data_IF_253098747163
#
_entry.id   IF_253098747163
#
_cell.length_a   1.000
_cell.length_b   1.000
_cell.length_c   1.000
_cell.angle_alpha   90.00
_cell.angle_beta   90.00
_cell.angle_gamma   90.00
#
_symmetry.space_group_name_H-M   'P 1'
#
loop_
_entity.id
_entity.type
_entity.pdbx_description
1 polymer ?
#
# COMPACT_ATOMS: atom_id res chain seq x y z
N UNK A 1 -8.40 2.64 15.84
CA UNK A 1 -7.64 3.62 16.24
C UNK A 1 -6.94 3.70 17.57
N UNK A 2 -5.59 3.30 17.90
CA UNK A 2 -5.76 3.77 19.63
C UNK A 2 -4.23 4.83 19.80
N UNK A 3 -4.03 5.58 20.98
CA UNK A 3 -2.88 5.97 20.86
C UNK A 3 -1.54 5.45 20.99
N UNK A 4 -0.58 5.96 19.94
CA UNK A 4 0.85 5.43 19.89
C UNK A 4 0.51 4.85 18.38
N UNK A 5 -0.64 4.69 17.84
CA UNK A 5 -0.84 4.34 16.40
C UNK A 5 -0.30 5.44 15.51
N UNK A 6 0.33 4.36 14.08
CA UNK A 6 0.99 5.81 13.24
C UNK A 6 0.11 6.18 12.38
N UNK A 7 -0.44 6.56 11.51
CA UNK A 7 -1.32 6.89 10.28
C UNK A 7 -1.07 7.83 9.32
N UNK A 8 -0.99 7.47 8.11
CA UNK A 8 -0.91 8.41 6.77
C UNK A 8 -1.72 9.32 6.45
N UNK A 9 -1.59 10.13 6.04
CA UNK A 9 -3.12 11.10 5.65
C UNK A 9 -2.64 11.60 4.12
N UNK A 10 -3.37 11.63 3.25
CA UNK A 10 -3.51 11.98 1.64
C UNK A 10 -3.35 13.34 1.35
N UNK A 11 -2.40 13.65 0.52
CA UNK A 11 -2.72 15.07 0.31
C UNK A 11 -3.91 15.10 -0.31
N UNK A 12 -4.36 16.94 -0.62
CA UNK A 12 -5.84 17.48 -1.17
C UNK A 12 -5.64 18.53 -1.67
N UNK A 13 -4.25 18.23 -2.50
CA UNK A 13 -3.25 19.85 -3.05
C UNK A 13 -3.46 18.75 -4.22
N UNK A 14 -2.88 19.79 -5.15
CA UNK A 14 -2.20 19.18 -6.46
C UNK A 14 -0.70 18.43 -6.47
N UNK A 15 -0.16 18.76 -5.12
CA UNK A 15 1.22 18.05 -4.77
C UNK A 15 0.79 16.64 -4.17
N UNK A 16 1.09 15.70 -4.72
CA UNK A 16 0.85 14.26 -3.96
C UNK A 16 1.63 13.88 -3.02
N UNK A 17 2.80 14.70 -2.45
CA UNK A 17 4.06 14.48 -1.80
C UNK A 17 3.51 15.12 -0.20
N UNK A 18 2.51 16.46 -0.29
CA UNK A 18 1.59 16.91 0.57
C UNK A 18 0.89 15.68 1.67
N UNK A 19 1.31 14.57 1.16
CA UNK A 19 1.32 13.60 1.71
C UNK A 19 1.68 13.10 3.14
N UNK A 20 1.41 13.00 4.30
CA UNK A 20 1.93 13.09 5.18
C UNK A 20 1.73 11.75 6.39
N UNK A 21 2.82 11.69 7.38
CA UNK A 21 2.72 10.52 8.87
C UNK A 21 2.34 11.40 10.23
N UNK A 22 1.86 10.94 10.71
CA UNK A 22 1.30 11.25 12.06
C UNK A 22 1.53 10.37 12.97
N UNK A 23 1.52 10.62 14.12
CA UNK A 23 1.35 9.77 15.62
C UNK A 23 0.41 10.23 16.41
N UNK A 24 -0.53 9.10 16.67
CA UNK A 24 -2.03 9.80 17.59
C UNK A 24 -1.13 9.60 19.00
N UNK A 25 -1.77 11.10 19.61
CA UNK A 25 -1.60 11.29 20.65
C UNK A 25 -2.55 11.32 22.03
N UNK A 26 -3.62 11.25 21.50
CA UNK A 26 -5.13 10.75 21.99
C UNK A 26 -6.66 10.41 20.93
N UNK A 27 -7.38 9.77 21.65
CA UNK A 27 -8.35 9.53 20.75
C UNK A 27 -9.58 9.81 21.81
N UNK A 28 -10.66 10.77 21.44
CA UNK A 28 -11.85 10.99 21.82
C UNK A 28 -12.99 10.33 21.39
N UNK A 29 -13.09 8.89 22.16
CA UNK A 29 -14.40 8.44 21.78
C UNK A 29 -15.69 8.79 21.38
N UNK A 30 -16.11 10.27 22.37
CA UNK A 30 -17.59 11.15 22.28
C UNK A 30 -17.73 11.95 21.29
N UNK A 31 -16.63 11.97 20.38
CA UNK A 31 -16.26 13.09 19.46
C UNK A 31 -15.64 12.64 18.10
N UNK A 32 -15.04 11.73 18.31
CA UNK A 32 -14.38 10.85 17.43
C UNK A 32 -12.97 11.99 16.61
N UNK A 33 -12.93 12.77 17.52
CA UNK A 33 -11.24 13.43 17.26
C UNK A 33 -10.39 12.92 17.84
N UNK A 34 -9.01 13.09 16.81
CA UNK A 34 -8.10 12.72 17.07
C UNK A 34 -6.98 13.78 17.33
N UNK A 35 -6.16 13.45 18.42
CA UNK A 35 -5.02 14.51 18.60
C UNK A 35 -3.86 13.58 17.96
N UNK A 36 -3.18 14.54 17.20
CA UNK A 36 -1.29 13.87 16.86
C UNK A 36 -0.39 14.19 17.74
N UNK A 37 0.16 13.57 17.49
CA UNK A 37 1.48 13.98 18.28
C UNK A 37 2.73 15.01 18.36
N UNK A 38 2.49 15.16 16.56
CA UNK A 38 3.31 16.62 16.15
C UNK A 38 2.04 17.29 15.32
N UNK A 39 2.27 18.91 14.71
CA UNK A 39 1.62 19.12 14.18
C UNK A 39 1.81 18.86 12.79
N UNK A 40 0.59 19.16 11.86
CA UNK A 40 0.88 18.34 10.23
C UNK A 40 1.44 19.83 9.78
N UNK A 41 2.14 19.56 8.51
CA UNK A 41 2.67 20.09 7.63
C UNK A 41 2.65 21.00 6.89
N UNK A 42 1.29 20.18 6.45
CA UNK A 42 -0.04 20.49 4.95
C UNK A 42 -0.86 20.75 5.55
N UNK A 43 -1.51 21.20 4.63
CA UNK A 43 -3.30 21.94 5.15
C UNK A 43 -4.31 20.75 4.15
N UNK A 44 -4.32 19.87 5.08
CA UNK A 44 -5.23 18.80 4.47
C UNK A 44 -6.86 19.15 4.66
N UNK A 45 -8.11 19.11 3.51
CA UNK A 45 -9.37 19.37 3.57
C UNK A 45 -10.22 18.04 4.00
N UNK A 46 -10.84 18.67 5.37
CA UNK A 46 -11.30 17.73 6.47
C UNK A 46 -13.43 18.04 6.19
N UNK A 47 -13.30 19.03 5.81
CA UNK A 47 -14.92 19.41 5.96
C UNK A 47 -15.59 18.86 4.34
N UNK A 48 -16.93 18.42 4.66
CA UNK A 48 -18.08 17.82 4.10
C UNK A 48 -18.18 18.73 2.90
N UNK A 49 -17.52 18.70 1.64
CA UNK A 49 -18.03 19.11 0.77
C UNK A 49 -19.34 19.21 0.05
N UNK A 50 -19.62 20.83 0.33
CA UNK A 50 -20.75 21.04 -0.70
C UNK A 50 -20.84 20.75 -1.74
N UNK A 51 -19.49 20.37 -2.66
CA UNK A 51 -19.20 20.23 -4.43
C UNK A 51 -20.33 19.19 -5.24
N UNK A 52 -21.88 19.82 -5.19
CA UNK A 52 -22.51 19.03 -5.80
C UNK A 52 -22.35 19.19 -7.28
N UNK A 53 -22.41 18.29 -8.17
CA UNK A 53 -22.44 18.39 -9.32
C UNK A 53 -24.10 18.92 -9.97
N UNK A 54 -24.10 19.19 -11.39
CA UNK A 54 -25.34 19.23 -11.62
C UNK A 54 -26.72 18.44 -12.06
N UNK A 55 -26.39 16.82 -11.66
CA UNK A 55 -26.70 15.95 -11.45
C UNK A 55 -27.21 15.42 -9.90
N UNK A 56 -27.01 16.22 -9.31
CA UNK A 56 -27.42 16.13 -7.58
C UNK A 56 -25.81 15.37 -7.06
N UNK A 57 -25.00 14.42 -7.48
CA UNK A 57 -23.98 13.73 -6.85
C UNK A 57 -22.81 14.65 -6.03
N UNK A 58 -22.59 14.43 -4.87
CA UNK A 58 -21.37 14.75 -4.26
C UNK A 58 -20.28 14.18 -4.30
N UNK A 59 -19.39 15.33 -4.37
CA UNK A 59 -17.87 14.82 -4.36
C UNK A 59 -17.52 15.24 -2.79
N UNK A 60 -16.66 13.91 -2.15
CA UNK A 60 -16.02 14.30 -1.37
C UNK A 60 -14.62 14.08 -1.67
N UNK A 61 -14.59 15.44 -1.10
CA UNK A 61 -12.72 15.59 -1.24
C UNK A 61 -11.87 15.35 0.03
N UNK A 62 -12.25 15.10 1.01
CA UNK A 62 -11.54 15.13 2.25
C UNK A 62 -10.53 14.19 2.26
N UNK A 63 -9.34 14.35 2.87
CA UNK A 63 -8.07 13.64 3.60
C UNK A 63 -8.73 12.41 3.78
N UNK A 64 -8.33 11.46 3.07
CA UNK A 64 -8.36 10.16 3.91
C UNK A 64 -7.22 9.94 4.68
N UNK A 65 -7.20 8.86 5.69
CA UNK A 65 -6.56 8.27 6.81
C UNK A 65 -6.33 6.72 6.92
N UNK A 66 -5.37 6.67 6.97
CA UNK A 66 -4.92 5.14 7.09
C UNK A 66 -4.05 5.04 8.08
N UNK A 67 -4.37 4.02 8.80
CA UNK A 67 -3.65 3.09 10.31
C UNK A 67 -2.66 2.67 9.54
N UNK A 68 -1.22 2.64 9.57
CA UNK A 68 -0.25 1.70 8.98
C UNK A 68 0.45 1.01 10.07
N UNK A 69 0.22 1.47 11.44
CA UNK A 69 0.69 0.44 12.65
C UNK A 69 -0.34 -1.09 12.35
N UNK A 70 0.66 -1.69 12.61
CA UNK A 70 -0.14 -3.43 12.58
C UNK A 70 0.69 -4.44 13.78
N UNK A 71 0.10 -5.29 14.14
CA UNK A 71 0.67 -6.21 15.23
C UNK A 71 2.03 -6.42 14.87
N UNK A 72 2.69 -7.13 13.68
CA UNK A 72 3.86 -7.72 13.18
C UNK A 72 3.97 -6.50 12.39
N UNK A 73 5.66 -5.85 12.66
CA UNK A 73 5.97 -5.26 11.46
C UNK A 73 7.20 -5.98 10.99
N UNK A 74 7.04 -5.88 9.23
CA UNK A 74 8.50 -6.74 8.94
C UNK A 74 8.86 -5.42 7.97
N UNK A 75 10.52 -5.36 9.00
CA UNK A 75 11.07 -4.29 7.99
C UNK A 75 12.24 -4.30 7.43
N UNK A 76 12.91 -3.63 6.94
CA UNK A 76 14.54 -3.95 6.20
C UNK A 76 15.57 -2.85 7.26
N UNK A 77 16.41 -2.83 7.35
CA UNK A 77 17.93 -1.89 7.56
C UNK A 77 17.14 -0.83 6.84
N UNK A 78 16.90 0.53 7.50
CA UNK A 78 16.90 1.43 6.80
C UNK A 78 18.69 1.96 6.20
N UNK A 79 19.35 1.61 6.43
CA UNK A 79 20.94 1.99 6.28
C UNK A 79 21.23 1.26 4.87
N UNK A 80 20.64 -0.20 4.95
CA UNK A 80 20.76 -0.93 3.41
C UNK A 80 19.65 -0.43 2.73
N UNK A 81 18.64 -0.02 2.89
CA UNK A 81 17.45 0.54 1.79
C UNK A 81 17.94 1.84 1.58
N UNK A 82 18.46 2.90 1.86
CA UNK A 82 18.88 3.93 1.88
C UNK A 82 20.58 3.97 0.57
N UNK A 83 21.39 3.33 1.14
CA UNK A 83 22.37 3.00 0.36
C UNK A 83 22.38 2.43 -0.61
N UNK A 84 21.56 1.02 -0.68
CA UNK A 84 21.75 -0.32 -1.97
C UNK A 84 19.85 0.30 -2.40
N UNK A 85 19.40 0.74 -1.91
CA UNK A 85 17.90 0.37 -2.43
C UNK A 85 17.30 -0.77 -2.42
N UNK A 86 17.88 -1.54 -1.21
CA UNK A 86 17.82 -3.40 -1.33
C UNK A 86 17.02 -3.54 0.58
N UNK A 87 15.45 -3.34 0.61
CA UNK A 87 15.16 -4.00 1.90
C UNK A 87 14.81 -5.64 1.69
N UNK A 88 14.01 -6.15 2.79
CA UNK A 88 13.49 -7.43 2.67
C UNK A 88 12.49 -7.72 1.73
N UNK A 89 12.52 -8.72 1.80
CA UNK A 89 11.24 -9.07 0.74
C UNK A 89 10.16 -10.50 1.40
N UNK A 90 8.84 -10.24 1.15
CA UNK A 90 7.99 -11.41 1.79
C UNK A 90 7.49 -12.22 0.58
N UNK A 91 7.76 -13.83 0.06
CA UNK A 91 7.41 -14.11 -0.92
C UNK A 91 6.73 -15.39 -0.63
N UNK A 92 5.53 -14.88 -0.78
CA UNK A 92 4.89 -16.69 -1.18
C UNK A 92 4.44 -16.78 -2.36
N UNK A 93 4.72 -18.87 -2.49
CA UNK A 93 5.05 -19.38 -3.63
C UNK A 93 5.27 -20.72 -2.77
N UNK A 94 4.79 -21.63 -4.11
CA UNK A 94 4.97 -23.07 -4.80
C UNK A 94 5.96 -23.17 -5.50
N UNK A 95 6.67 -24.37 -4.82
CA UNK A 95 7.34 -24.97 -5.81
C UNK A 95 8.04 -26.56 -5.53
N UNK A 96 8.03 -26.89 -6.25
CA UNK A 96 8.01 -28.36 -6.49
C UNK A 96 7.08 -29.51 -5.45
N UNK A 97 7.44 -30.05 -4.74
CA UNK A 97 6.27 -30.30 -3.59
C UNK A 97 6.27 -29.93 -2.58
N UNK A 98 6.66 -28.56 -2.38
CA UNK A 98 6.20 -27.62 -1.35
C UNK A 98 5.28 -26.46 -2.11
N UNK A 99 4.04 -26.52 -1.53
CA UNK A 99 2.74 -25.92 -1.19
C UNK A 99 2.80 -24.46 -0.32
N UNK A 100 3.22 -23.47 -0.82
CA UNK A 100 2.95 -22.21 -0.21
C UNK A 100 1.89 -21.18 0.13
N UNK A 101 1.20 -20.69 1.05
CA UNK A 101 0.26 -20.04 1.10
C UNK A 101 0.12 -18.73 2.34
N UNK A 102 -0.44 -18.00 2.08
CA UNK A 102 -0.06 -16.80 3.55
C UNK A 102 -1.71 -16.06 3.56
N UNK A 103 -2.02 -16.18 4.88
CA UNK A 103 -3.48 -15.08 5.29
C UNK A 103 -2.79 -14.33 6.13
N UNK A 104 -2.37 -13.07 5.48
CA UNK A 104 -1.92 -11.58 6.21
C UNK A 104 -3.01 -10.79 6.75
N UNK A 105 -3.05 -10.22 7.71
CA UNK A 105 -4.04 -9.43 8.63
C UNK A 105 -3.63 -9.06 9.74
N UNK A 106 -3.78 -7.72 9.68
CA UNK A 106 -2.72 -6.44 10.49
C UNK A 106 -1.39 -6.73 10.40
N UNK A 107 -0.59 -6.90 9.30
CA UNK A 107 0.52 -7.07 9.38
C UNK A 107 1.29 -6.07 8.46
N UNK A 108 2.07 -4.69 9.29
CA UNK A 108 3.08 -3.60 8.68
C UNK A 108 4.26 -4.16 7.93
N UNK A 109 4.06 -4.05 6.37
CA UNK A 109 5.66 -4.42 6.20
C UNK A 109 6.02 -3.11 5.26
N UNK A 110 7.45 -2.53 5.63
CA UNK A 110 7.90 -1.30 5.80
C UNK A 110 9.33 -1.45 5.51
N UNK A 111 9.39 -0.65 4.17
CA UNK A 111 11.02 -0.69 3.62
C UNK A 111 11.07 -1.99 2.80
N UNK A 112 10.55 -2.65 2.53
CA UNK A 112 10.92 -3.92 1.40
C UNK A 112 10.86 -3.63 0.29
N UNK A 113 11.53 -4.69 -0.81
CA UNK A 113 11.17 -4.55 -1.92
C UNK A 113 13.07 -4.25 -2.23
N UNK A 114 13.19 -4.44 -3.36
CA UNK A 114 14.62 -4.20 -3.84
C UNK A 114 14.64 -3.87 -5.39
N UNK A 115 14.91 -2.47 -5.02
CA UNK A 115 15.32 -1.50 -6.43
C UNK A 115 16.05 -1.90 -7.55
N UNK A 116 14.91 -1.61 -8.73
CA UNK A 116 15.72 -2.01 -10.18
C UNK A 116 15.97 -3.64 -10.39
N UNK A 117 14.80 -4.43 -9.74
CA UNK A 117 14.34 -5.71 -9.60
C UNK A 117 13.08 -6.22 -9.71
N UNK A 118 12.64 -7.11 -10.35
CA UNK A 118 10.92 -7.97 -9.67
C UNK A 118 11.13 -8.50 -8.37
N UNK A 119 11.70 -8.13 -7.11
CA UNK A 119 11.73 -8.33 -5.69
C UNK A 119 10.65 -7.13 -4.29
N UNK A 120 9.56 -7.42 -4.99
CA UNK A 120 8.74 -6.49 -4.62
C UNK A 120 8.77 -6.48 -2.87
N UNK A 121 8.01 -5.47 -2.35
CA UNK A 121 8.24 -5.97 -1.13
C UNK A 121 6.77 -7.17 -0.73
N UNK A 122 5.87 -7.28 -0.98
CA UNK A 122 4.97 -8.46 -0.84
C UNK A 122 4.46 -9.12 -2.03
N UNK A 123 4.63 -10.07 -2.01
CA UNK A 123 4.89 -11.03 -3.72
C UNK A 123 4.03 -12.45 -3.58
N UNK A 124 2.55 -12.62 -3.95
CA UNK A 124 2.30 -13.92 -4.17
C UNK A 124 2.65 -14.60 -5.78
N UNK A 125 3.34 -15.63 -5.68
CA UNK A 125 3.72 -16.14 -6.99
C UNK A 125 3.44 -17.29 -6.91
N UNK A 126 2.52 -17.81 -7.73
CA UNK A 126 1.78 -19.13 -7.90
C UNK A 126 2.21 -19.89 -6.66
N UNK A 127 1.01 -19.30 -5.31
CA UNK A 127 1.12 -19.62 -4.40
C UNK A 127 0.00 -20.91 -4.82
N UNK A 128 0.42 -22.22 -3.79
CA UNK A 128 -0.59 -23.24 -3.79
C UNK A 128 -2.37 -22.68 -3.42
N UNK A 129 -2.98 -23.42 -4.85
CA UNK A 129 -4.61 -22.81 -5.07
C UNK A 129 -5.43 -24.06 -4.03
N UNK A 130 -4.60 -25.14 -3.28
CA UNK A 130 -5.21 -25.99 -2.81
C UNK A 130 -5.41 -25.05 -1.20
N UNK A 131 -4.99 -23.86 -0.96
CA UNK A 131 -4.81 -23.29 0.21
C UNK A 131 -4.85 -21.67 0.29
N UNK A 132 -5.87 -21.18 1.22
CA UNK A 132 -6.27 -19.46 1.81
C UNK A 132 -5.25 -18.97 1.06
N UNK A 133 -5.14 -17.67 0.29
CA UNK A 133 -4.16 -16.95 0.27
C UNK A 133 -5.22 -15.05 0.59
N UNK A 134 -4.64 -14.44 0.82
CA UNK A 134 -5.00 -13.33 1.60
C UNK A 134 -4.17 -12.08 2.40
N UNK A 135 -4.89 -10.87 1.81
CA UNK A 135 -4.07 -9.68 2.21
C UNK A 135 -5.32 -8.91 2.83
N UNK A 136 -5.42 -8.79 4.39
CA UNK A 136 -6.31 -7.81 4.46
C UNK A 136 -6.34 -6.85 5.83
N UNK A 137 -6.36 -5.73 6.41
CA UNK A 137 -5.99 -4.67 7.16
C UNK A 137 -4.83 -4.45 7.31
N UNK A 138 -3.53 -4.83 6.23
CA UNK A 138 -2.22 -4.32 6.08
C UNK A 138 -1.92 -3.47 5.51
N UNK A 139 -1.00 -2.80 6.19
CA UNK A 139 0.01 -2.07 5.91
C UNK A 139 0.98 -2.36 5.16
N UNK A 140 1.34 -1.40 3.51
CA UNK A 140 2.46 -1.49 3.28
C UNK A 140 3.40 -0.18 2.40
N UNK A 141 4.73 -0.11 3.49
CA UNK A 141 4.94 1.33 3.20
C UNK A 141 6.31 1.20 2.93
N UNK A 142 6.50 2.74 2.16
CA UNK A 142 8.32 3.30 1.97
C UNK A 142 8.71 2.42 1.00
N UNK A 143 8.08 0.98 0.08
CA UNK A 143 8.51 -0.04 -0.87
C UNK A 143 9.37 0.75 -1.64
N UNK A 144 10.69 0.02 -1.86
CA UNK A 144 11.77 0.38 -3.06
C UNK A 144 11.34 0.11 -4.01
N UNK A 145 10.14 -1.21 -4.33
CA UNK A 145 9.69 -1.31 -5.59
C UNK A 145 8.16 -1.21 -5.75
N UNK A 146 7.47 -2.17 -6.38
CA UNK A 146 5.83 -2.27 -6.31
C UNK A 146 5.86 -2.62 -5.09
N UNK A 147 4.73 -2.71 -4.06
CA UNK A 147 4.23 -2.96 -3.00
C UNK A 147 3.59 -4.18 -2.78
N UNK A 148 2.64 -4.53 -3.81
CA UNK A 148 2.03 -5.44 -3.95
C UNK A 148 2.26 -6.26 -5.05
N UNK A 149 2.69 -7.95 -5.30
CA UNK A 149 2.39 -8.06 -6.86
C UNK A 149 1.91 -9.28 -6.28
N UNK A 150 0.77 -9.97 -7.38
CA UNK A 150 -0.03 -11.14 -7.22
C UNK A 150 0.66 -11.31 -8.84
N UNK A 151 0.95 -12.50 -8.76
CA UNK A 151 1.20 -13.42 -9.82
C UNK A 151 0.50 -15.05 -9.95
N UNK A 152 -0.11 -15.25 -11.24
CA UNK A 152 -0.88 -16.38 -10.75
C UNK A 152 -1.75 -16.54 -9.89
N UNK A 153 -2.51 -15.76 -9.50
CA UNK A 153 -3.51 -16.35 -7.86
C UNK A 153 -5.11 -16.45 -8.79
N UNK A 154 -5.68 -17.08 -8.08
CA UNK A 154 -7.38 -17.17 -7.93
C UNK A 154 -7.59 -17.59 -6.96
N UNK A 155 -8.74 -16.97 -6.81
CA UNK A 155 -9.81 -16.58 -5.52
C UNK A 155 -9.04 -16.36 -4.15
N UNK A 156 -8.30 -14.75 -4.35
CA UNK A 156 -7.91 -14.30 -3.19
C UNK A 156 -8.59 -12.89 -2.88
N UNK A 157 -8.78 -12.72 -1.68
CA UNK A 157 -8.81 -11.27 -1.25
C UNK A 157 -7.62 -10.30 -0.71
N UNK A 158 -7.74 -8.96 -1.19
CA UNK A 158 -7.34 -8.02 -1.31
C UNK A 158 -8.15 -6.57 -0.64
N UNK A 159 -8.22 -6.69 0.76
CA UNK A 159 -9.26 -5.98 1.31
C UNK A 159 -8.66 -4.98 2.57
N UNK A 160 -9.21 -3.72 2.44
CA UNK A 160 -9.25 -2.71 3.67
C UNK A 160 -7.22 -2.71 4.13
N UNK A 161 -6.76 -2.59 2.72
CA UNK A 161 -5.11 -2.33 3.24
C UNK A 161 -4.97 -0.72 3.18
N UNK A 162 -3.92 -0.67 3.30
CA UNK A 162 -2.89 0.90 3.51
C UNK A 162 -1.82 0.92 2.35
N UNK A 163 -1.90 1.08 1.38
CA UNK A 163 -0.27 1.12 0.26
C UNK A 163 0.02 2.62 0.71
N UNK A 164 0.98 3.05 0.91
CA UNK A 164 1.77 4.37 0.95
C UNK A 164 3.65 4.45 0.56
N UNK A 165 3.43 5.08 -0.23
CA UNK A 165 4.53 5.27 -0.90
C UNK A 165 5.37 4.64 -1.19
N UNK A 166 5.11 3.92 -2.30
CA UNK A 166 5.78 2.81 -2.80
C UNK A 166 6.66 3.74 -4.46
N UNK A 167 7.98 2.69 -5.11
CA UNK A 167 8.69 3.11 -6.25
C UNK A 167 8.31 2.86 -6.98
N UNK A 168 6.84 1.84 -7.45
CA UNK A 168 6.64 1.03 -8.69
C UNK A 168 5.01 1.37 -8.11
N UNK A 169 4.06 0.11 -8.58
CA UNK A 169 2.93 0.16 -8.84
C UNK A 169 2.72 -0.01 -7.38
N UNK A 170 1.40 0.26 -6.54
CA UNK A 170 0.71 -0.18 -5.58
C UNK A 170 0.33 -1.36 -5.54
N UNK A 171 -0.13 -1.71 -6.40
CA UNK A 171 -1.05 -3.42 -6.68
C UNK A 171 -0.54 -3.07 -8.11
N UNK A 172 -0.45 -4.43 -7.81
CA UNK A 172 0.63 -5.26 -9.53
C UNK A 172 -0.47 -7.16 -9.49
N UNK A 173 -1.63 -6.95 -10.39
CA UNK A 173 -1.98 -8.15 -10.36
C UNK A 173 -2.30 -8.93 -12.20
N UNK A 174 -1.24 -9.68 -12.04
CA UNK A 174 -0.79 -10.37 -13.42
C UNK A 174 -1.51 -12.13 -13.25
N UNK A 175 -1.67 -12.57 -14.39
CA UNK A 175 -1.97 -13.65 -15.04
C UNK A 175 -2.96 -14.09 -13.86
N UNK A 176 -4.07 -13.36 -13.25
CA UNK A 176 -4.74 -14.04 -12.06
C UNK A 176 -5.95 -13.71 -12.25
N UNK A 177 -7.19 -14.83 -11.59
CA UNK A 177 -8.38 -14.37 -12.13
C UNK A 177 -9.40 -14.72 -10.31
N UNK A 178 -10.58 -14.18 -10.65
CA UNK A 178 -11.28 -13.94 -9.19
C UNK A 178 -10.38 -13.31 -7.37
N UNK A 179 -9.69 -11.91 -8.07
CA UNK A 179 -9.58 -11.22 -7.10
C UNK A 179 -10.68 -10.01 -6.33
N UNK A 180 -10.51 -10.13 -5.10
CA UNK A 180 -11.59 -9.40 -4.82
C UNK A 180 -10.63 -8.23 -3.90
N UNK A 181 -10.60 -6.88 -4.53
CA UNK A 181 -10.58 -5.86 -4.09
C UNK A 181 -11.44 -4.94 -3.75
N UNK A 182 -11.40 -4.50 -2.38
CA UNK A 182 -12.19 -3.80 -1.43
C UNK A 182 -11.53 -2.89 -0.25
N UNK A 183 -12.27 -1.55 -0.33
CA UNK A 183 -11.33 -0.99 0.40
C UNK A 183 -10.39 -0.23 0.38
N UNK A 184 -9.44 -0.39 -0.17
CA UNK A 184 -8.13 -0.76 -0.21
C UNK A 184 -7.48 0.74 -0.36
N UNK A 185 -7.06 1.42 0.55
CA UNK A 185 -6.22 3.05 0.44
C UNK A 185 -4.88 2.90 -0.32
N UNK A 186 -4.67 3.27 -1.39
CA UNK A 186 -3.57 3.41 -1.99
C UNK A 186 -3.04 4.81 -2.27
N UNK A 187 -2.05 5.39 -2.19
CA UNK A 187 -1.59 6.74 -2.04
C UNK A 187 0.07 7.01 -2.55
N UNK A 188 0.72 7.84 -3.18
CA UNK A 188 2.17 8.21 -3.18
C UNK A 188 2.42 7.31 -3.72
N UNK A 189 2.91 7.46 -5.06
CA UNK A 189 3.57 6.72 -6.27
C UNK A 189 4.24 7.03 -6.82
N UNK A 190 5.85 6.93 -6.76
CA UNK A 190 7.25 7.25 -7.07
C UNK A 190 7.47 6.55 -8.50
N UNK A 191 7.95 7.18 -9.92
CA UNK A 191 8.41 6.42 -10.57
C UNK A 191 9.57 5.99 -10.77
N UNK A 192 9.98 4.91 -11.32
CA UNK A 192 10.97 3.45 -11.00
C UNK A 192 12.48 4.44 -11.69
N UNK A 193 12.12 5.23 -12.31
CA UNK A 193 13.09 6.35 -13.23
C UNK A 193 12.59 7.77 -12.66
N UNK A 194 13.56 8.74 -12.32
CA UNK A 194 13.17 10.16 -11.71
C UNK A 194 12.59 10.74 -12.63
N UNK A 195 11.44 11.16 -12.72
CA UNK A 195 10.23 11.85 -13.69
C UNK A 195 9.13 11.75 -12.03
N UNK A 196 8.47 12.51 -13.08
CA UNK A 196 7.26 13.31 -12.72
C UNK A 196 6.20 11.71 -11.80
N UNK A 197 5.51 12.35 -10.46
CA UNK A 197 4.49 11.04 -9.50
C UNK A 197 3.58 10.94 -10.11
N UNK A 198 3.18 9.72 -9.45
CA UNK A 198 1.39 9.22 -9.82
C UNK A 198 0.87 9.63 -8.37
N UNK A 199 -0.51 9.77 -8.21
CA UNK A 199 -1.16 9.64 -6.67
C UNK A 199 -1.48 8.30 -6.80
N UNK A 200 -1.87 7.06 -7.24
CA UNK A 200 -1.60 5.72 -6.89
C UNK A 200 -1.49 4.81 -8.36
N UNK A 201 -1.88 3.62 -8.25
CA UNK A 201 -1.43 2.95 -9.12
C UNK A 201 -1.91 1.65 -9.10
N UNK A 202 -2.70 1.35 -9.73
CA UNK A 202 -3.41 -0.36 -9.70
C UNK A 202 -3.21 -1.13 -11.07
N UNK A 203 -2.29 -1.19 -11.06
CA UNK A 203 -2.18 -2.42 -12.49
C UNK A 203 -2.86 -3.55 -12.58
N UNK A 204 -3.46 -3.85 -13.45
CA UNK A 204 -4.47 -5.25 -13.77
C UNK A 204 -4.05 -5.61 -15.26
N UNK A 205 -3.19 -6.51 -15.33
CA UNK A 205 -2.54 -7.04 -16.72
C UNK A 205 -2.82 -7.97 -16.86
N UNK A 206 -3.16 -8.38 -18.00
CA UNK A 206 -3.68 -10.32 -18.40
C UNK A 206 -2.36 -10.47 -19.41
N UNK A 207 -1.12 -8.53 -19.62
CA UNK A 207 -0.07 -9.15 -20.31
C UNK A 207 1.05 -7.88 -20.27
N UNK A 208 2.07 -7.56 -19.34
CA UNK A 208 2.52 -6.53 -19.54
C UNK A 208 4.17 -6.70 -20.16
N UNK A 209 3.93 -6.37 -21.41
CA UNK A 209 4.76 -5.91 -22.38
C UNK A 209 6.00 -5.13 -22.38
N UNK A 210 5.75 -4.04 -21.48
CA UNK A 210 6.53 -2.94 -21.35
C UNK A 210 7.38 -3.10 -20.11
N UNK A 211 7.37 -4.11 -19.64
CA UNK A 211 8.61 -4.31 -18.09
C UNK A 211 9.45 -5.34 -18.73
N UNK A 212 10.65 -5.17 -20.21
CA UNK A 212 11.71 -5.92 -20.00
C UNK A 212 12.47 -5.33 -19.00
N UNK A 213 13.05 -6.41 -17.97
CA UNK A 213 13.73 -6.08 -17.01
C UNK A 213 14.77 -7.55 -17.11
N UNK A 214 15.99 -7.32 -17.75
CA UNK A 214 16.30 -8.61 -17.93
C UNK A 214 16.56 -9.29 -17.12
N UNK A 215 16.80 -10.61 -16.71
CA UNK A 215 17.11 -11.55 -15.75
C UNK A 215 18.57 -11.58 -15.95
#
# INVERSE_FOLDING_TARGET
WVVGDEVVISSTSHHPHDAERAIIAGVDRGTGRVLLKEPLQYTHFGATSDESFANGKRLDVRAEVGVISGNIRITANRWAVDTYGFGCQVLVTSSGDWAGSAVLDNVHIDKCGQRGSTRYALNFMHPSEANVSSVTNCAITESATSALYVLGVTDMQIVNNVIYDSRGGSVEIVHSSNIHLEDNLAFVTRLVSGGNQGICNFNLCTYDSRRRVSL
#
